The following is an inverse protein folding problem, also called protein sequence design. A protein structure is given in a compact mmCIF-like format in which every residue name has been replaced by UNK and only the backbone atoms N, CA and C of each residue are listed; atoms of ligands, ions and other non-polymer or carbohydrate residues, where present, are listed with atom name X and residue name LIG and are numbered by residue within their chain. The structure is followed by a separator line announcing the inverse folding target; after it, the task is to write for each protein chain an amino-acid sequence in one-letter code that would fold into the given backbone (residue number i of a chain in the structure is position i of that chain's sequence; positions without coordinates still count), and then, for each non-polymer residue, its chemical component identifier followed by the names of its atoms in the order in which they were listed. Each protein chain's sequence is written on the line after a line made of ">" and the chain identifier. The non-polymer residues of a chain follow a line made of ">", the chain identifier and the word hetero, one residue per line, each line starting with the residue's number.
data_IF_389922730266
#
_entry.id   IF_389922730266
#
_cell.length_a   1.000
_cell.length_b   1.000
_cell.length_c   1.000
_cell.angle_alpha   90.00
_cell.angle_beta   90.00
_cell.angle_gamma   90.00
#
_symmetry.space_group_name_H-M   'P 1'
#
loop_
_entity.id
_entity.type
_entity.pdbx_description
1 polymer ?
#
# COMPACT_ATOMS: atom_id res chain seq x y z
N UNK A 1 1.90 8.82 11.84
CA UNK A 1 1.81 8.11 10.74
C UNK A 1 0.64 9.40 10.50
N UNK A 2 0.58 10.05 9.10
CA UNK A 2 -0.36 11.15 8.63
C UNK A 2 -0.41 11.38 7.01
N UNK A 3 -1.98 12.08 7.20
CA UNK A 3 -1.90 12.61 5.30
C UNK A 3 -1.26 13.79 5.20
N UNK A 4 -1.08 14.42 6.55
CA UNK A 4 -0.71 16.11 5.88
C UNK A 4 1.02 15.96 6.20
N UNK A 5 1.23 16.15 4.66
CA UNK A 5 2.58 16.58 4.32
C UNK A 5 3.65 17.21 5.65
N UNK A 6 2.98 18.05 6.03
CA UNK A 6 3.51 19.42 6.81
C UNK A 6 4.21 18.45 8.33
N UNK A 7 3.04 17.81 8.93
CA UNK A 7 2.86 16.94 9.88
C UNK A 7 4.12 15.68 9.51
N UNK A 8 4.27 15.16 8.59
CA UNK A 8 5.46 14.36 8.44
C UNK A 8 6.41 15.32 8.28
N UNK A 9 6.77 16.24 7.74
CA UNK A 9 7.88 16.97 7.69
C UNK A 9 8.37 17.58 9.17
N UNK A 10 7.43 17.81 9.87
CA UNK A 10 7.80 18.34 11.27
C UNK A 10 8.33 17.21 12.05
N UNK A 11 7.89 15.92 11.61
CA UNK A 11 8.28 15.04 12.62
C UNK A 11 9.35 14.29 12.36
N UNK A 12 9.97 14.29 11.17
CA UNK A 12 11.45 14.32 10.30
C UNK A 12 12.45 14.91 10.79
N UNK A 13 11.66 16.53 10.96
CA UNK A 13 12.98 17.61 11.70
C UNK A 13 13.07 17.37 12.95
N UNK A 14 12.18 17.22 14.00
CA UNK A 14 12.46 17.15 15.21
C UNK A 14 11.88 16.22 15.92
N UNK A 15 11.75 15.56 15.15
CA UNK A 15 11.21 14.14 16.30
C UNK A 15 12.45 13.00 16.70
N UNK A 16 13.32 13.06 16.29
CA UNK A 16 15.16 12.90 16.25
C UNK A 16 14.96 11.28 15.92
N UNK A 17 14.73 10.08 16.44
CA UNK A 17 15.06 8.99 16.22
C UNK A 17 13.60 8.22 15.68
N UNK A 18 12.50 8.89 15.95
CA UNK A 18 11.13 8.72 16.70
C UNK A 18 10.47 8.88 15.00
N UNK A 19 11.50 10.18 14.60
CA UNK A 19 11.18 10.80 13.14
C UNK A 19 11.55 10.16 11.94
N UNK A 20 12.79 8.84 11.92
CA UNK A 20 12.89 8.06 11.36
C UNK A 20 11.71 6.72 10.63
N UNK A 21 10.67 6.77 12.24
CA UNK A 21 9.85 5.50 11.82
C UNK A 21 8.29 6.73 11.35
N UNK A 22 8.42 8.18 10.97
CA UNK A 22 7.41 8.88 10.15
C UNK A 22 7.14 7.89 8.84
N UNK A 23 5.38 7.77 8.88
CA UNK A 23 4.82 7.29 7.67
C UNK A 23 4.05 7.98 7.06
N UNK A 24 3.91 8.28 5.66
CA UNK A 24 3.37 9.10 4.59
C UNK A 24 2.17 8.57 4.50
N UNK A 25 0.75 8.55 4.67
CA UNK A 25 -0.06 8.67 3.79
C UNK A 25 -0.78 8.83 2.66
N UNK A 26 -1.18 8.43 1.73
CA UNK A 26 -1.89 8.98 0.35
C UNK A 26 -2.90 7.83 -0.11
N UNK A 27 -3.93 8.68 -0.22
CA UNK A 27 -5.05 8.08 -0.78
C UNK A 27 -5.42 8.72 -2.32
N UNK A 28 -4.61 9.82 -3.00
CA UNK A 28 -4.42 9.90 -4.53
C UNK A 28 -4.31 8.84 -5.35
N UNK A 29 -5.37 8.53 -6.24
CA UNK A 29 -5.21 7.68 -7.35
C UNK A 29 -4.57 8.15 -8.23
N UNK A 30 -4.50 9.82 -8.60
CA UNK A 30 -3.61 10.22 -9.95
C UNK A 30 -2.10 10.13 -9.32
N UNK A 31 -1.40 9.40 -9.23
CA UNK A 31 -0.43 9.25 -8.92
C UNK A 31 1.31 9.77 -9.23
N UNK A 32 0.85 10.19 -10.45
CA UNK A 32 1.93 10.60 -11.57
C UNK A 32 2.66 12.12 -10.53
N UNK A 33 2.15 12.81 -10.12
CA UNK A 33 2.67 13.57 -8.79
C UNK A 33 3.55 13.45 -8.24
N UNK A 34 2.91 12.51 -7.34
CA UNK A 34 3.35 12.22 -6.21
C UNK A 34 4.51 11.09 -5.94
N UNK A 35 5.00 10.30 -7.57
CA UNK A 35 5.91 9.49 -7.84
C UNK A 35 7.19 10.62 -7.94
N UNK A 36 6.76 12.21 -8.59
CA UNK A 36 7.82 12.66 -8.64
C UNK A 36 8.82 13.52 -7.55
N UNK A 37 7.55 13.43 -6.57
CA UNK A 37 7.75 13.82 -5.26
C UNK A 37 8.50 12.53 -4.40
N UNK A 38 8.97 11.71 -4.84
CA UNK A 38 9.65 10.40 -4.08
C UNK A 38 10.71 10.79 -3.58
N UNK A 39 12.00 11.31 -4.67
CA UNK A 39 13.35 11.25 -4.27
C UNK A 39 13.36 13.13 -3.27
N UNK A 40 12.84 13.64 -3.09
CA UNK A 40 12.58 14.79 -2.62
C UNK A 40 11.91 13.94 -1.02
N UNK A 41 10.95 13.56 -0.78
CA UNK A 41 10.58 12.58 0.46
C UNK A 41 11.83 11.99 1.06
N UNK A 42 12.45 10.99 0.01
CA UNK A 42 13.65 10.35 0.61
C UNK A 42 15.04 11.05 1.07
N UNK A 43 15.35 12.07 0.66
CA UNK A 43 15.96 12.97 0.63
C UNK A 43 15.76 13.90 2.04
N UNK A 44 14.68 13.87 2.25
CA UNK A 44 14.14 14.61 3.63
C UNK A 44 14.58 13.42 4.72
N UNK A 45 14.69 12.07 4.74
CA UNK A 45 15.01 10.92 5.40
C UNK A 45 13.48 10.08 6.09
N UNK A 46 12.31 10.35 4.87
CA UNK A 46 11.44 9.71 5.00
C UNK A 46 11.38 8.65 4.71
N UNK A 47 11.60 6.84 5.21
CA UNK A 47 11.28 5.79 5.30
C UNK A 47 10.37 4.90 4.92
N UNK A 48 9.12 5.48 5.44
CA UNK A 48 7.85 4.55 5.10
C UNK A 48 6.31 5.80 4.04
N UNK A 49 6.40 4.75 3.24
CA UNK A 49 5.23 4.88 2.44
C UNK A 49 3.66 4.72 2.64
N UNK A 50 3.03 4.74 3.08
CA UNK A 50 1.66 4.33 3.21
C UNK A 50 0.66 4.84 1.97
N UNK A 51 0.02 4.18 0.90
CA UNK A 51 -0.75 4.03 0.12
C UNK A 51 -1.66 3.23 0.17
N UNK A 52 -3.15 3.51 -0.33
CA UNK A 52 -4.26 2.99 -0.38
C UNK A 52 -3.60 1.96 -1.42
N UNK A 53 -4.07 0.55 -0.57
CA UNK A 53 -4.42 -0.72 -1.41
C UNK A 53 -4.49 -0.29 -3.70
N UNK A 54 -5.46 0.54 -3.73
CA UNK A 54 -5.58 0.47 -5.12
C UNK A 54 -4.61 1.30 -5.91
N UNK A 55 -3.61 2.05 -5.29
CA UNK A 55 -2.25 2.59 -5.71
C UNK A 55 -0.88 1.74 -6.14
N UNK A 56 -1.52 0.46 -5.77
CA UNK A 56 0.18 -0.37 -5.73
C UNK A 56 -0.48 -1.53 -6.32
N UNK A 57 -1.11 -1.88 -7.23
CA UNK A 57 -1.32 -2.94 -8.21
C UNK A 57 -2.40 -2.29 -9.17
N UNK A 58 -2.32 -2.76 -10.33
CA UNK A 58 -2.96 -2.74 -11.61
C UNK A 58 -3.26 -4.32 -12.45
N UNK A 59 -4.45 -4.01 -13.31
CA UNK A 59 -4.83 -5.21 -14.48
C UNK A 59 -3.81 -4.58 -15.17
N UNK A 60 -2.90 -5.86 -15.61
CA UNK A 60 -2.29 -5.37 -16.66
C UNK A 60 -2.83 -6.61 -17.64
N UNK A 61 -3.69 -6.59 -18.52
CA UNK A 61 -3.85 -7.76 -19.57
C UNK A 61 -5.19 -8.89 -19.12
N UNK A 62 -5.00 -8.32 -17.63
CA UNK A 62 -6.19 -10.07 -16.95
C UNK A 62 -4.92 -10.32 -15.51
N UNK A 63 -3.89 -9.89 -15.93
CA UNK A 63 -3.23 -10.00 -14.57
C UNK A 63 -3.06 -9.07 -13.57
N UNK A 64 -3.17 -9.43 -11.96
CA UNK A 64 -2.56 -8.39 -11.49
C UNK A 64 -1.41 -8.03 -11.19
N UNK A 65 -0.82 -7.14 -11.12
CA UNK A 65 0.62 -6.57 -11.07
C UNK A 65 1.06 -5.77 -10.22
N UNK A 66 1.97 -5.40 -9.67
CA UNK A 66 2.83 -4.02 -9.26
C UNK A 66 2.43 -3.14 -10.15
N UNK A 67 1.50 -1.90 -9.65
CA UNK A 67 1.51 -0.41 -10.26
C UNK A 67 3.32 -0.04 -10.49
N UNK A 68 2.77 1.19 -11.15
CA UNK A 68 4.11 2.23 -11.27
C UNK A 68 4.23 2.67 -10.03
N UNK A 69 3.59 3.43 -9.31
CA UNK A 69 3.43 3.54 -7.99
C UNK A 69 4.50 2.80 -6.90
N UNK A 70 3.92 1.61 -7.22
CA UNK A 70 4.80 0.26 -6.17
C UNK A 70 6.30 0.46 -6.63
N UNK A 71 6.49 0.00 -8.15
CA UNK A 71 7.69 0.28 -8.91
C UNK A 71 8.44 1.32 -8.05
N UNK A 72 7.77 2.43 -8.37
CA UNK A 72 9.05 4.01 -8.05
C UNK A 72 9.40 3.89 -6.73
N UNK A 73 8.28 3.60 -5.99
CA UNK A 73 8.44 3.80 -4.40
C UNK A 73 9.77 2.74 -3.99
N UNK A 74 9.71 1.44 -4.80
CA UNK A 74 10.43 0.62 -3.98
C UNK A 74 12.05 1.01 -5.00
N UNK A 75 12.17 1.22 -6.21
CA UNK A 75 13.41 2.17 -6.46
C UNK A 75 13.88 3.16 -6.33
N UNK A 76 13.59 4.14 -5.16
CA UNK A 76 13.64 4.83 -4.29
C UNK A 76 13.76 4.82 -2.90
N UNK A 77 13.78 3.42 -2.52
CA UNK A 77 14.24 2.36 -1.33
C UNK A 77 13.10 2.49 -0.27
N UNK A 78 11.73 2.78 -0.22
CA UNK A 78 10.59 3.10 0.77
C UNK A 78 10.66 1.72 0.92
N UNK A 79 9.89 1.72 2.00
CA UNK A 79 9.43 0.65 2.88
C UNK A 79 7.84 1.18 3.02
N UNK A 80 7.37 -0.38 1.92
CA UNK A 80 5.22 0.39 1.86
C UNK A 80 4.46 -0.58 2.39
N UNK A 81 3.88 0.37 3.70
CA UNK A 81 2.81 -0.13 4.49
C UNK A 81 1.36 0.12 4.02
N UNK A 82 0.57 -0.80 3.11
CA UNK A 82 -0.84 -0.46 2.58
C UNK A 82 -2.10 -0.57 3.36
N UNK A 83 -2.88 -0.06 2.83
CA UNK A 83 -4.57 0.25 3.98
C UNK A 83 -5.73 0.07 2.99
N UNK A 84 -6.54 -0.06 3.55
CA UNK A 84 -7.03 -1.11 4.23
C UNK A 84 -7.68 -2.35 3.63
N UNK A 85 -7.27 -3.59 4.34
CA UNK A 85 -7.69 -4.74 3.35
C UNK A 85 -9.69 -4.87 3.22
N UNK A 86 -10.30 -4.94 4.03
CA UNK A 86 -11.63 -5.09 4.04
C UNK A 86 -12.39 -4.19 4.37
N UNK A 87 -12.45 -3.10 4.37
CA UNK A 87 -12.78 -1.65 4.94
C UNK A 87 -14.48 -2.14 3.80
N UNK A 88 -14.10 -2.65 2.50
CA UNK A 88 -15.53 -2.11 1.96
C UNK A 88 -16.51 -3.49 1.99
N UNK A 89 -16.30 -4.41 2.80
CA UNK A 89 -17.36 -5.64 2.57
C UNK A 89 -17.14 -6.97 2.10
N UNK A 90 -17.69 -7.47 1.71
CA UNK A 90 -17.62 -8.92 0.56
C UNK A 90 -16.53 -7.99 -0.64
N UNK A 91 -15.56 -8.91 -1.10
CA UNK A 91 -15.14 -8.64 -1.98
C UNK A 91 -15.96 -9.36 -3.46
N UNK A 92 -16.91 -9.88 -3.04
CA UNK A 92 -17.73 -11.26 -4.38
C UNK A 92 -18.96 -9.60 -4.83
N UNK A 93 -19.08 -8.61 -3.80
CA UNK A 93 -19.90 -7.67 -4.35
C UNK A 93 -19.54 -6.41 -4.52
N UNK A 94 -17.76 -6.58 -5.11
CA UNK A 94 -16.96 -5.85 -5.75
C UNK A 94 -16.22 -4.60 -5.01
N UNK A 95 -15.93 -5.00 -4.25
CA UNK A 95 -15.08 -4.07 -2.98
C UNK A 95 -15.13 -2.93 -3.21
N UNK A 96 -15.43 -1.92 -4.04
CA UNK A 96 -15.51 -0.51 -3.86
C UNK A 96 -14.28 0.12 -4.14
N UNK A 97 -14.15 1.24 -2.89
CA UNK A 97 -13.05 2.06 -3.75
C UNK A 97 -11.90 1.50 -3.37
N UNK A 98 -11.83 0.45 -2.73
CA UNK A 98 -10.13 -0.02 -2.31
C UNK A 98 -10.26 -1.16 -3.27
N UNK A 99 -10.58 -1.57 -4.21
CA UNK A 99 -10.42 -2.65 -5.90
C UNK A 99 -10.94 -1.94 -6.93
N UNK A 100 -10.66 -0.59 -6.75
CA UNK A 100 -11.01 0.22 -8.07
C UNK A 100 -10.05 0.05 -8.85
N UNK A 101 -10.09 -0.22 -10.17
CA UNK A 101 -9.31 -0.39 -11.13
C UNK A 101 -8.73 -1.98 -11.53
N UNK A 102 -9.38 -2.99 -10.24
CA UNK A 102 -8.81 -4.25 -10.16
C UNK A 102 -9.98 -4.93 -10.59
N UNK A 103 -11.87 -4.55 -10.38
CA UNK A 103 -12.49 -5.16 -10.56
C UNK A 103 -12.76 -6.45 -11.32
N UNK A 104 -11.90 -6.53 -11.73
CA UNK A 104 -12.20 -8.28 -12.70
C UNK A 104 -11.24 -9.11 -11.55
N UNK A 105 -10.61 -8.74 -10.77
CA UNK A 105 -9.73 -10.02 -9.91
C UNK A 105 -10.49 -10.12 -8.86
N UNK A 106 -11.93 -9.43 -8.61
CA UNK A 106 -12.36 -9.81 -7.34
C UNK A 106 -13.90 -10.17 -7.61
N UNK A 107 -13.82 -11.85 -7.38
CA UNK A 107 -14.94 -12.47 -8.20
C UNK A 107 -15.84 -13.24 -6.89
N UNK A 108 -15.02 -13.89 -6.08
CA UNK A 108 -15.53 -14.60 -4.63
C UNK A 108 -14.39 -13.91 -4.03
N UNK A 109 -15.04 -14.01 -2.18
CA UNK A 109 -14.26 -13.04 -1.64
C UNK A 109 -13.29 -13.52 -1.12
N UNK A 110 -12.70 -14.99 -1.90
CA UNK A 110 -11.34 -15.82 -1.51
C UNK A 110 -10.44 -15.00 -2.24
N UNK A 111 -10.64 -14.90 -3.72
CA UNK A 111 -10.04 -13.86 -3.96
C UNK A 111 -9.19 -12.75 -3.19
N UNK A 112 -9.21 -12.56 -2.44
CA UNK A 112 -8.43 -11.25 -1.31
C UNK A 112 -6.78 -12.22 -1.26
N UNK A 113 -6.87 -13.32 -0.85
CA UNK A 113 -5.35 -14.02 -0.74
C UNK A 113 -4.44 -14.06 -1.78
N UNK A 114 -5.33 -13.73 -3.37
CA UNK A 114 -4.40 -13.57 -4.47
C UNK A 114 -3.88 -11.99 -4.05
N UNK A 115 -4.74 -11.30 -4.24
CA UNK A 115 -4.57 -9.77 -3.66
C UNK A 115 -3.28 -9.53 -3.10
N UNK A 116 -3.66 -10.43 -1.76
CA UNK A 116 -2.41 -10.12 -0.48
C UNK A 116 -1.32 -10.91 -1.13
N UNK A 117 -1.36 -11.97 -2.45
CA UNK A 117 -0.10 -12.45 -2.19
C UNK A 117 0.74 -11.33 -3.64
N UNK A 118 0.09 -10.36 -4.29
CA UNK A 118 0.61 -9.56 -5.04
C UNK A 118 1.33 -8.54 -4.39
N UNK A 119 0.19 -8.26 -3.24
CA UNK A 119 0.88 -7.22 -2.27
C UNK A 119 2.21 -7.53 -1.12
N UNK A 120 2.11 -8.98 -0.97
CA UNK A 120 3.17 -9.45 -0.14
C UNK A 120 4.46 -9.69 -1.05
N UNK A 121 4.21 -10.38 -2.26
CA UNK A 121 5.67 -10.99 -2.88
C UNK A 121 6.16 -10.07 -3.75
N UNK A 122 5.14 -9.78 -4.85
CA UNK A 122 5.55 -8.84 -5.94
C UNK A 122 5.76 -7.23 -5.54
N UNK A 123 4.79 -6.93 -5.14
CA UNK A 123 5.41 -5.47 -4.49
C UNK A 123 6.21 -5.35 -3.45
N UNK A 124 6.29 -6.22 -2.25
CA UNK A 124 6.77 -6.37 -1.53
C UNK A 124 6.60 -5.69 -0.37
N UNK A 125 5.78 -5.26 0.77
CA UNK A 125 4.97 -4.62 1.78
C UNK A 125 5.63 -5.24 2.32
N UNK A 126 6.11 -4.07 3.82
CA UNK A 126 6.70 -4.35 5.15
C UNK A 126 5.31 -4.48 5.65
N UNK A 127 4.22 -4.27 5.53
CA UNK A 127 2.67 -4.07 6.39
C UNK A 127 1.91 -4.54 5.88
N UNK A 128 0.41 -4.36 6.61
CA UNK A 128 -0.68 -3.71 5.74
C UNK A 128 -1.66 -3.45 7.02
N UNK A 129 -2.96 -2.79 6.90
CA UNK A 129 -3.85 -2.65 7.97
C UNK A 129 -4.95 -2.95 7.31
N UNK A 130 -5.17 -3.98 8.24
CA UNK A 130 -6.36 -4.76 8.42
C UNK A 130 -7.42 -4.83 9.19
N UNK A 131 -8.58 -4.62 8.91
CA UNK A 131 -9.76 -4.05 9.15
C UNK A 131 -10.07 -5.81 10.12
N UNK A 132 -9.79 -6.68 9.67
CA UNK A 132 -10.00 -8.29 9.74
C UNK A 132 -8.65 -9.23 10.28
N UNK A 133 -7.95 -9.01 11.11
CA UNK A 133 -6.47 -9.69 11.62
C UNK A 133 -6.66 -10.92 10.95
N UNK A 134 -7.49 -11.69 11.39
CA UNK A 134 -7.69 -13.30 10.73
C UNK A 134 -6.80 -13.58 9.16
N UNK A 135 -7.23 -12.89 8.29
CA UNK A 135 -6.93 -12.83 7.00
C UNK A 135 -4.97 -12.94 6.80
N UNK A 136 -5.53 -11.51 7.17
CA UNK A 136 -3.62 -11.46 6.99
C UNK A 136 -2.99 -12.32 7.86
N UNK A 137 -3.32 -13.08 9.26
CA UNK A 137 -2.58 -13.77 9.91
C UNK A 137 -2.70 -15.15 9.50
N UNK A 138 -3.72 -15.68 8.90
CA UNK A 138 -4.02 -17.10 7.52
C UNK A 138 -3.18 -16.73 7.06
N UNK A 139 -3.09 -15.75 6.09
CA UNK A 139 -1.87 -15.69 4.76
C UNK A 139 -0.73 -16.12 5.62
N UNK A 140 -0.18 -15.11 6.04
CA UNK A 140 0.97 -15.13 6.47
C UNK A 140 1.58 -16.46 7.07
N UNK A 141 0.52 -17.12 7.95
CA UNK A 141 1.15 -18.73 8.61
C UNK A 141 1.25 -19.81 7.07
N UNK A 142 0.03 -19.50 6.27
CA UNK A 142 0.24 -20.22 5.18
C UNK A 142 1.51 -19.97 4.37
N UNK A 143 1.91 -18.75 4.06
CA UNK A 143 2.94 -18.55 2.99
C UNK A 143 4.71 -18.85 4.00
N UNK A 144 4.67 -18.51 5.04
CA UNK A 144 5.49 -18.52 6.28
C UNK A 144 6.15 -16.92 6.18
N UNK A 145 5.83 -16.32 6.27
CA UNK A 145 6.30 -14.94 6.10
C UNK A 145 6.86 -14.39 7.76
#
# INVERSE_FOLDING_TARGET
>A
QSFQPEVIRYWLKNGGEFGKQAVYLDETLDTAARIKEMPEWRKAGLNYLSPAMPMLVKDEGGKLVPSDYAKAAKENGFKLITWTLERSGPLARGGGWYFTGIENHGKKDGDIYKYLDVLAKDVGISGIFSDWPATVTYYANCKKL
#
